data_IF_260717286455
#
_entry.id   IF_260717286455
#
_cell.length_a   1.000
_cell.length_b   1.000
_cell.length_c   1.000
_cell.angle_alpha   90.00
_cell.angle_beta   90.00
_cell.angle_gamma   90.00
#
_symmetry.space_group_name_H-M   'P 1'
#
loop_
_entity.id
_entity.type
_entity.pdbx_description
1 polymer ?
#
# COMPACT_ATOMS: atom_id res chain seq x y z
N UNK A 1 7.32 60.72 10.08
CA UNK A 1 6.61 58.95 9.62
C UNK A 1 5.02 59.36 9.98
N UNK A 2 4.25 59.41 8.97
CA UNK A 2 3.07 59.54 9.00
C UNK A 2 2.57 58.61 9.63
N UNK A 3 1.98 58.45 11.01
CA UNK A 3 1.37 57.59 11.19
C UNK A 3 -0.07 57.10 10.98
N UNK A 4 -0.35 56.19 10.42
CA UNK A 4 -1.15 55.84 9.48
C UNK A 4 -2.48 55.52 10.83
N UNK A 5 -3.71 56.22 10.43
CA UNK A 5 -5.04 55.91 11.37
C UNK A 5 -5.93 54.70 11.42
N UNK A 6 -6.56 54.39 13.19
CA UNK A 6 -6.59 53.13 13.28
C UNK A 6 -7.68 52.75 11.96
N UNK A 7 -8.38 53.34 11.61
CA UNK A 7 -9.51 53.38 10.73
C UNK A 7 -8.89 52.40 9.05
N UNK A 8 -7.97 53.85 8.70
CA UNK A 8 -6.72 53.00 7.12
C UNK A 8 -6.47 51.82 7.79
N UNK A 9 -5.56 51.41 9.06
CA UNK A 9 -5.27 50.26 9.32
C UNK A 9 -6.47 48.95 9.21
N UNK A 10 -8.09 49.28 9.85
CA UNK A 10 -8.76 48.38 9.50
C UNK A 10 -9.13 48.22 8.17
N UNK A 11 -9.17 49.28 7.23
CA UNK A 11 -9.71 49.15 5.95
C UNK A 11 -9.02 47.97 4.92
N UNK A 12 -7.26 47.98 5.55
CA UNK A 12 -6.16 47.37 4.51
C UNK A 12 -6.41 45.76 5.45
N UNK A 13 -6.56 45.56 6.27
CA UNK A 13 -6.56 44.26 7.09
C UNK A 13 -8.09 43.64 6.56
N UNK A 14 -9.51 44.42 6.55
CA UNK A 14 -10.62 44.26 5.86
C UNK A 14 -10.33 43.44 4.50
N UNK A 15 -9.47 44.38 3.47
CA UNK A 15 -9.30 43.64 1.91
C UNK A 15 -8.65 42.87 2.47
N UNK A 16 -7.04 42.50 3.25
CA UNK A 16 -6.47 41.50 3.07
C UNK A 16 -7.68 40.44 3.07
N UNK A 17 -8.32 39.98 4.83
CA UNK A 17 -9.14 39.39 5.12
C UNK A 17 -10.19 38.84 3.72
N UNK A 18 -10.74 39.54 2.79
CA UNK A 18 -11.50 39.26 1.68
C UNK A 18 -10.59 38.64 1.19
N UNK A 19 -9.69 39.10 0.48
CA UNK A 19 -8.94 38.52 -0.66
C UNK A 19 -8.42 37.18 -0.47
N UNK A 20 -7.50 36.71 0.80
CA UNK A 20 -7.30 35.42 1.53
C UNK A 20 -9.07 34.56 1.23
N UNK A 21 -10.29 34.63 2.08
CA UNK A 21 -10.66 34.40 1.62
C UNK A 21 -11.62 33.71 0.25
N UNK A 22 -11.33 34.53 -0.69
CA UNK A 22 -11.20 34.31 -1.75
C UNK A 22 -10.58 33.58 -2.26
N UNK A 23 -9.27 33.48 -2.39
CA UNK A 23 -8.28 32.76 -2.41
C UNK A 23 -7.98 31.10 -2.03
N UNK A 24 -8.63 30.81 -0.56
CA UNK A 24 -8.45 30.04 0.09
C UNK A 24 -9.22 28.56 -1.04
N UNK A 25 -10.64 28.66 -1.12
CA UNK A 25 -11.16 27.77 -2.01
C UNK A 25 -10.66 27.05 -3.33
N UNK A 26 -9.85 28.48 -4.10
CA UNK A 26 -9.28 28.22 -4.99
C UNK A 26 -7.73 27.27 -5.21
N UNK A 27 -7.97 27.29 -3.65
CA UNK A 27 -6.49 26.67 -3.53
C UNK A 27 -6.57 25.08 -3.13
N UNK A 28 -7.76 24.96 -2.55
CA UNK A 28 -8.29 23.45 -1.99
C UNK A 28 -8.54 22.89 -3.56
N UNK A 29 -9.28 23.54 -4.40
CA UNK A 29 -9.98 22.87 -5.33
C UNK A 29 -8.50 22.70 -6.65
N UNK A 30 -7.97 23.62 -6.55
CA UNK A 30 -6.42 23.28 -7.02
C UNK A 30 -5.66 22.25 -6.43
N UNK A 31 -5.37 22.32 -5.64
CA UNK A 31 -4.91 21.15 -4.59
C UNK A 31 -5.46 19.18 -4.88
N UNK A 32 -7.01 19.43 -5.00
CA UNK A 32 -7.92 18.27 -5.55
C UNK A 32 -7.66 18.17 -6.92
N UNK A 33 -7.87 19.06 -7.81
CA UNK A 33 -7.55 18.22 -9.07
C UNK A 33 -6.08 18.14 -9.18
N UNK A 34 -4.97 18.47 -8.95
CA UNK A 34 -3.28 17.61 -8.83
C UNK A 34 -3.88 16.49 -8.09
N UNK A 35 -4.01 15.81 -6.79
CA UNK A 35 -4.46 14.74 -6.80
C UNK A 35 -5.09 13.34 -7.33
N UNK A 36 -6.48 14.17 -7.98
CA UNK A 36 -6.73 13.58 -8.99
C UNK A 36 -6.26 13.20 -9.92
N UNK A 37 -5.41 14.33 -10.65
CA UNK A 37 -4.29 14.12 -11.96
C UNK A 37 -3.05 13.14 -11.42
N UNK A 38 -2.99 13.08 -10.25
CA UNK A 38 -1.57 12.44 -9.87
C UNK A 38 -2.17 10.81 -9.54
N UNK A 39 -3.37 10.62 -9.65
CA UNK A 39 -3.88 9.07 -9.23
C UNK A 39 -4.20 8.75 -10.28
N UNK A 40 -4.54 9.69 -11.62
CA UNK A 40 -4.97 9.18 -12.76
C UNK A 40 -3.53 9.01 -13.59
N UNK A 41 -2.26 9.00 -13.01
CA UNK A 41 -1.02 8.87 -13.46
C UNK A 41 -0.61 7.62 -12.92
N UNK A 42 -0.92 7.78 -11.67
CA UNK A 42 -0.75 6.51 -10.78
C UNK A 42 -1.28 5.27 -11.57
N UNK A 43 -2.27 4.95 -11.92
CA UNK A 43 -3.37 4.11 -13.06
C UNK A 43 -2.46 4.02 -14.04
N UNK A 44 -2.11 5.27 -14.59
CA UNK A 44 -1.12 5.30 -15.84
C UNK A 44 0.17 4.45 -16.10
N UNK A 45 0.68 4.37 -14.60
CA UNK A 45 2.18 3.49 -14.34
C UNK A 45 1.51 2.21 -14.18
N UNK A 46 0.55 1.76 -13.71
CA UNK A 46 0.18 0.46 -13.41
C UNK A 46 -0.29 0.20 -15.14
N UNK A 47 -1.37 0.67 -15.73
CA UNK A 47 -1.52 0.27 -17.04
C UNK A 47 0.15 0.08 -18.39
N UNK A 48 1.03 0.94 -17.77
CA UNK A 48 2.02 0.41 -18.84
C UNK A 48 2.79 -0.45 -17.97
N UNK A 49 2.78 -0.86 -16.45
CA UNK A 49 3.26 -2.10 -16.24
C UNK A 49 2.70 -3.09 -17.02
N UNK A 50 0.98 -3.66 -16.90
CA UNK A 50 0.82 -4.06 -17.16
C UNK A 50 1.01 -4.60 -19.16
N UNK A 51 1.03 -3.59 -19.58
CA UNK A 51 1.09 -3.45 -21.12
C UNK A 51 2.54 -4.38 -20.77
N UNK A 52 3.88 -3.96 -20.49
CA UNK A 52 5.59 -4.58 -20.46
C UNK A 52 4.93 -5.89 -19.82
N UNK A 53 4.34 -6.08 -18.67
CA UNK A 53 3.97 -7.33 -18.54
C UNK A 53 3.54 -8.36 -19.44
N UNK A 54 2.34 -7.59 -20.24
CA UNK A 54 1.40 -9.10 -21.38
C UNK A 54 2.55 -8.87 -22.26
N UNK A 55 3.56 -8.04 -23.08
CA UNK A 55 4.55 -7.95 -23.91
C UNK A 55 5.56 -8.89 -23.64
N UNK A 56 6.15 -9.35 -22.39
CA UNK A 56 6.78 -10.05 -21.91
C UNK A 56 6.11 -11.38 -22.01
N UNK A 57 5.16 -11.61 -21.70
CA UNK A 57 4.44 -12.96 -20.90
C UNK A 57 3.22 -13.64 -21.61
N UNK A 58 2.91 -12.39 -22.98
CA UNK A 58 1.98 -12.83 -23.88
C UNK A 58 0.85 -12.94 -23.31
N UNK A 59 0.28 -12.50 -22.16
CA UNK A 59 -1.09 -12.12 -21.21
C UNK A 59 -0.83 -11.72 -20.25
N UNK A 60 -2.11 -10.98 -19.60
CA UNK A 60 -1.83 -10.07 -18.33
C UNK A 60 -1.84 -11.33 -16.94
N UNK A 61 -1.43 -10.52 -16.01
CA UNK A 61 -0.93 -11.25 -14.99
C UNK A 61 -1.87 -12.19 -14.29
N UNK A 62 -1.98 -13.24 -13.33
CA UNK A 62 -2.91 -13.67 -12.60
C UNK A 62 -3.27 -12.66 -11.80
N UNK A 63 -4.41 -12.82 -11.57
CA UNK A 63 -5.33 -11.75 -10.34
C UNK A 63 -4.56 -12.25 -8.88
N UNK A 64 -4.05 -13.70 -8.57
CA UNK A 64 -3.66 -14.40 -7.73
C UNK A 64 -3.43 -15.73 -8.14
N UNK A 65 -2.17 -16.35 -7.62
CA UNK A 65 -1.74 -17.53 -8.07
C UNK A 65 -1.94 -18.34 -6.22
N UNK A 66 -2.61 -19.48 -6.64
CA UNK A 66 -3.52 -20.41 -5.57
C UNK A 66 -3.01 -21.74 -6.03
N UNK A 67 -2.19 -22.21 -5.02
CA UNK A 67 -1.42 -23.29 -4.79
C UNK A 67 -2.88 -24.72 -4.58
N UNK A 68 -2.73 -25.56 -5.37
CA UNK A 68 -3.62 -26.77 -5.33
C UNK A 68 -4.15 -27.10 -3.66
N UNK A 69 -3.51 -27.07 -2.88
CA UNK A 69 -3.31 -27.15 -1.30
C UNK A 69 -4.15 -26.12 -0.86
N UNK A 70 -4.55 -24.92 -1.51
CA UNK A 70 -5.09 -23.69 -1.20
C UNK A 70 -4.04 -23.00 -0.37
N UNK A 71 -2.77 -23.22 -0.58
CA UNK A 71 -2.32 -21.58 0.33
C UNK A 71 -1.81 -20.52 -1.20
N UNK A 72 -1.83 -19.12 -0.71
CA UNK A 72 -2.14 -18.51 -1.39
C UNK A 72 -0.91 -17.84 -2.23
N UNK A 73 -0.22 -17.72 -2.61
CA UNK A 73 1.20 -17.38 -3.58
C UNK A 73 1.41 -15.73 -3.81
N UNK A 74 0.91 -15.45 -4.76
CA UNK A 74 1.10 -13.79 -5.07
C UNK A 74 0.26 -13.20 -6.21
N UNK A 75 -0.07 -12.27 -5.83
CA UNK A 75 -1.57 -10.97 -6.64
C UNK A 75 -0.84 -10.68 -7.37
N UNK A 76 -1.36 -10.35 -8.60
CA UNK A 76 -1.16 -9.33 -10.11
C UNK A 76 -0.42 -8.06 -9.13
N UNK A 77 -0.60 -7.16 -7.98
CA UNK A 77 0.41 -6.58 -8.11
C UNK A 77 1.81 -6.32 -8.33
N UNK A 78 2.23 -7.74 -7.57
CA UNK A 78 3.49 -8.40 -7.23
C UNK A 78 3.85 -8.63 -8.72
N UNK A 79 3.01 -9.02 -9.45
CA UNK A 79 3.38 -9.60 -10.68
C UNK A 79 3.88 -8.81 -11.66
N UNK A 80 3.09 -7.29 -12.00
CA UNK A 80 3.95 -6.03 -12.47
C UNK A 80 4.83 -5.21 -11.52
N UNK A 81 5.07 -5.30 -10.43
CA UNK A 81 6.05 -4.92 -9.41
C UNK A 81 7.36 -4.73 -10.51
N UNK A 82 8.36 -5.68 -11.18
CA UNK A 82 9.19 -5.50 -11.96
C UNK A 82 9.28 -4.50 -12.88
N UNK A 83 7.97 -4.14 -13.59
CA UNK A 83 7.66 -3.47 -14.63
C UNK A 83 7.45 -1.92 -14.19
N UNK A 84 7.10 -1.71 -12.91
CA UNK A 84 6.61 -0.67 -11.70
C UNK A 84 8.37 0.70 -11.70
N UNK A 85 9.44 0.04 -12.24
CA UNK A 85 10.52 0.92 -11.87
C UNK A 85 10.76 0.36 -10.19
N UNK A 86 10.02 -0.75 -9.99
CA UNK A 86 10.40 -1.62 -8.19
C UNK A 86 11.10 -2.46 -8.53
N UNK A 87 12.40 -2.39 -8.92
CA UNK A 87 12.89 -3.70 -9.32
C UNK A 87 14.33 -3.78 -7.87
N UNK A 88 13.97 -3.12 -7.14
CA UNK A 88 14.48 -3.21 -5.82
C UNK A 88 13.79 -4.29 -4.78
N UNK A 89 12.71 -3.82 -5.16
CA UNK A 89 11.39 -4.95 -4.18
C UNK A 89 11.57 -6.25 -4.59
N UNK A 90 11.38 -6.25 -6.16
CA UNK A 90 10.78 -8.12 -6.53
C UNK A 90 12.18 -8.56 -6.36
N UNK A 91 13.31 -8.12 -6.39
CA UNK A 91 14.63 -9.14 -5.77
C UNK A 91 14.72 -9.69 -4.71
N UNK A 92 14.05 -8.79 -3.83
CA UNK A 92 14.01 -9.09 -2.43
C UNK A 92 12.94 -10.51 -2.29
N UNK A 93 11.92 -10.80 -2.71
CA UNK A 93 10.91 -11.61 -2.52
C UNK A 93 11.38 -13.45 -2.86
N UNK A 94 10.76 -13.99 -1.72
CA UNK A 94 11.16 -15.85 -2.32
C UNK A 94 9.50 -15.58 -3.26
N UNK A 95 9.77 -15.94 -4.27
CA UNK A 95 8.05 -16.38 -5.01
C UNK A 95 8.05 -17.95 -4.77
N UNK A 96 8.43 -18.83 -3.78
CA UNK A 96 8.29 -19.69 -3.46
C UNK A 96 7.63 -20.25 -2.14
N UNK A 97 7.58 -19.11 -1.77
CA UNK A 97 6.88 -18.56 -0.09
C UNK A 97 5.55 -17.93 -0.33
N UNK A 98 4.95 -18.16 0.37
CA UNK A 98 3.30 -17.77 0.71
C UNK A 98 3.62 -16.15 0.87
N UNK A 99 2.28 -14.85 0.51
CA UNK A 99 2.39 -13.96 0.59
C UNK A 99 2.65 -13.68 2.31
N UNK A 100 1.43 -14.85 3.35
CA UNK A 100 1.69 -14.34 4.48
C UNK A 100 2.87 -15.23 4.89
N UNK A 101 4.41 -15.40 4.33
CA UNK A 101 5.27 -15.87 4.76
C UNK A 101 6.09 -14.65 5.31
N UNK A 102 6.69 -14.81 6.95
CA UNK A 102 7.62 -14.04 7.37
C UNK A 102 8.80 -13.73 6.66
N UNK A 103 8.79 -14.52 5.81
CA UNK A 103 10.20 -14.20 4.90
C UNK A 103 9.89 -13.07 3.67
N UNK A 104 8.70 -12.94 3.11
CA UNK A 104 8.27 -11.69 2.15
C UNK A 104 7.86 -10.44 3.15
N UNK A 105 7.51 -10.63 4.92
CA UNK A 105 6.88 -9.25 5.17
C UNK A 105 7.95 -8.38 5.36
N UNK A 106 9.02 -8.34 5.12
CA UNK A 106 9.98 -7.37 5.14
C UNK A 106 9.91 -6.17 4.02
N UNK A 107 9.26 -6.51 2.87
CA UNK A 107 8.66 -6.39 1.77
C UNK A 107 7.41 -6.06 1.66
N UNK A 108 6.61 -6.26 2.03
CA UNK A 108 4.88 -6.07 2.29
C UNK A 108 4.74 -5.26 2.93
N UNK A 109 5.41 -4.58 4.18
CA UNK A 109 5.67 -3.47 4.78
C UNK A 109 5.71 -2.51 4.25
N UNK A 110 6.25 -2.51 2.94
CA UNK A 110 6.57 -1.19 2.02
C UNK A 110 5.48 -0.29 1.56
N UNK A 111 5.16 0.98 2.03
CA UNK A 111 4.45 2.04 1.18
C UNK A 111 5.00 2.08 -0.56
N UNK A 112 3.86 1.64 -1.40
CA UNK A 112 4.34 1.84 -2.71
C UNK A 112 3.18 2.81 -3.31
N UNK A 113 3.79 4.15 -3.39
CA UNK A 113 3.54 5.29 -4.06
C UNK A 113 2.33 5.27 -5.22
N UNK A 114 2.72 4.45 -6.00
CA UNK A 114 2.20 4.29 -7.17
C UNK A 114 0.55 3.54 -6.73
N UNK A 115 0.54 2.59 -5.79
CA UNK A 115 -0.83 1.69 -5.47
C UNK A 115 -1.13 2.63 -4.69
N UNK A 116 -1.43 3.82 -3.95
CA UNK A 116 -2.11 4.86 -3.20
C UNK A 116 -2.57 5.91 -4.09
N UNK A 117 -3.72 6.62 -4.03
CA UNK A 117 -4.43 7.11 -4.25
C UNK A 117 -4.44 8.48 -2.98
N UNK A 118 -3.79 9.61 -3.64
CA UNK A 118 -3.00 10.79 -3.37
C UNK A 118 -4.41 11.63 -2.23
N UNK A 119 -4.13 11.30 -1.00
CA UNK A 119 -4.88 12.85 -0.35
C UNK A 119 -5.84 11.14 1.26
N UNK A 120 -5.91 9.87 0.48
CA UNK A 120 -6.42 9.02 1.22
C UNK A 120 -5.30 8.77 2.39
N UNK A 121 -5.73 8.77 3.94
CA UNK A 121 -5.03 8.11 5.22
C UNK A 121 -5.55 7.25 5.91
N UNK A 122 -4.82 6.67 4.46
CA UNK A 122 -5.13 4.46 4.80
C UNK A 122 -3.89 3.94 4.03
N UNK A 123 -2.59 4.28 4.86
CA UNK A 123 -1.42 3.51 4.17
C UNK A 123 -0.78 1.99 4.44
N UNK A 124 -1.38 1.87 5.84
CA UNK A 124 -1.06 0.58 6.16
C UNK A 124 -2.43 -0.25 7.11
N UNK A 125 -2.06 -1.77 6.99
CA UNK A 125 -3.31 -1.95 8.13
C UNK A 125 -2.54 -2.19 9.43
N UNK A 126 -3.23 -2.50 10.26
CA UNK A 126 -3.00 -2.52 11.89
C UNK A 126 -1.51 -3.86 11.97
N UNK A 127 -1.71 -5.02 10.76
CA UNK A 127 -0.62 -5.60 11.34
C UNK A 127 0.59 -4.97 10.33
N UNK A 128 0.89 -3.69 9.81
CA UNK A 128 1.78 -2.96 9.45
C UNK A 128 2.10 -3.23 7.67
N UNK A 129 1.26 -4.24 7.12
CA UNK A 129 1.20 -4.26 5.82
C UNK A 129 0.60 -3.32 4.68
N UNK A 130 1.31 -2.37 3.75
CA UNK A 130 1.04 -1.63 2.72
C UNK A 130 -0.09 -1.93 2.15
N UNK A 131 -0.48 -1.20 2.16
CA UNK A 131 -2.65 -0.89 1.41
C UNK A 131 -2.04 -0.97 0.11
N UNK A 132 -3.41 -1.00 -1.06
CA UNK A 132 -3.18 -0.84 -2.20
C UNK A 132 -4.78 -0.19 -2.42
N UNK A 133 -4.88 1.29 -3.21
CA UNK A 133 -6.26 1.81 -3.16
C UNK A 133 -6.59 1.42 -4.76
N UNK A 134 -6.20 0.50 -5.66
CA UNK A 134 -6.79 0.23 -6.76
C UNK A 134 -6.47 -1.24 -6.60
N UNK A 135 -7.87 -1.87 -7.37
CA UNK A 135 -8.43 -3.63 -7.20
C UNK A 135 -8.70 -3.50 -8.71
N UNK A 136 -8.18 -4.89 -9.04
CA UNK A 136 -8.51 -5.43 -10.62
C UNK A 136 -9.43 -5.60 -11.18
N UNK A 137 -10.09 -5.77 -12.48
CA UNK A 137 -11.30 -6.41 -12.88
C UNK A 137 -11.30 -8.18 -12.77
N UNK A 138 -12.47 -9.04 -11.97
CA UNK A 138 -12.10 -10.00 -11.81
C UNK A 138 -12.40 -10.90 -13.26
N UNK A 139 -12.88 -10.31 -14.08
CA UNK A 139 -13.20 -10.88 -15.43
C UNK A 139 -11.66 -11.00 -15.92
N UNK A 140 -10.61 -10.54 -15.42
CA UNK A 140 -9.21 -10.44 -16.34
C UNK A 140 -8.13 -10.70 -15.62
N UNK A 141 -8.00 -10.33 -14.20
CA UNK A 141 -7.40 -10.26 -12.91
C UNK A 141 -7.84 -11.54 -12.04
N UNK A 142 -8.45 -12.70 -12.04
CA UNK A 142 -8.90 -13.56 -11.28
C UNK A 142 -7.72 -14.61 -10.96
N UNK A 143 -7.98 -15.39 -10.26
CA UNK A 143 -6.95 -16.68 -9.84
C UNK A 143 -6.81 -17.44 -10.75
N UNK A 144 -4.92 -18.35 -11.02
CA UNK A 144 -4.91 -19.34 -11.41
C UNK A 144 -5.15 -19.20 -13.16
N UNK A 145 -5.29 -18.08 -13.50
CA UNK A 145 -5.48 -18.37 -14.95
C UNK A 145 -5.09 -16.88 -15.77
N UNK A 146 -4.61 -16.67 -16.66
CA UNK A 146 -4.51 -15.61 -17.90
C UNK A 146 -5.39 -15.32 -18.40
N UNK A 147 -5.32 -14.09 -19.06
CA UNK A 147 -6.09 -13.25 -19.65
C UNK A 147 -5.12 -13.17 -21.03
N UNK A 148 -5.81 -13.11 -22.25
CA UNK A 148 -5.14 -12.14 -23.27
C UNK A 148 -5.78 -11.45 -23.95
N UNK A 149 -4.93 -10.17 -25.03
CA UNK A 149 -5.80 -9.05 -25.10
C UNK A 149 -6.70 -9.91 -26.53
N UNK A 150 -6.04 -10.86 -27.61
CA UNK A 150 -6.90 -11.23 -28.08
C UNK A 150 -8.76 -12.10 -27.82
N UNK A 151 -8.20 -12.05 -26.37
CA UNK A 151 -9.80 -12.63 -25.32
C UNK A 151 -10.69 -11.93 -25.43
N UNK A 152 -10.32 -10.18 -25.97
CA UNK A 152 -11.31 -9.45 -25.78
C UNK A 152 -11.99 -8.31 -26.84
N UNK A 153 -13.13 -9.72 -26.89
CA UNK A 153 -13.83 -9.74 -28.01
C UNK A 153 -14.35 -8.56 -28.46
N UNK A 154 -15.27 -7.75 -27.29
CA UNK A 154 -15.49 -6.29 -27.82
C UNK A 154 -14.46 -4.95 -27.81
N UNK A 155 -13.18 -5.57 -28.55
CA UNK A 155 -12.19 -4.62 -28.21
C UNK A 155 -11.82 -4.35 -26.99
N UNK A 156 -10.38 -3.43 -27.05
CA UNK A 156 -9.55 -3.28 -25.28
C UNK A 156 -10.13 -1.65 -25.12
N UNK A 157 -10.83 -1.10 -26.03
CA UNK A 157 -11.83 0.24 -25.39
C UNK A 157 -12.64 -0.35 -24.57
N UNK A 158 -13.55 -1.30 -25.00
CA UNK A 158 -14.87 -1.71 -23.86
C UNK A 158 -14.38 -2.12 -22.89
N UNK A 159 -13.04 -2.11 -22.78
CA UNK A 159 -12.82 -3.44 -21.28
C UNK A 159 -11.84 -1.93 -20.11
N UNK A 160 -12.34 -2.81 -19.10
CA UNK A 160 -11.40 -2.07 -17.79
C UNK A 160 -10.26 -3.05 -17.15
N UNK A 161 -9.21 -2.90 -16.56
CA UNK A 161 -8.72 -3.95 -15.91
C UNK A 161 -8.98 -3.50 -14.79
N UNK A 162 -8.38 -1.94 -14.14
CA UNK A 162 -8.21 -1.32 -12.83
C UNK A 162 -9.03 -0.37 -12.35
N UNK A 163 -9.29 -0.46 -11.28
CA UNK A 163 -9.73 1.01 -10.71
C UNK A 163 -9.70 1.29 -9.50
N UNK A 164 -9.91 2.51 -8.90
CA UNK A 164 -9.62 3.23 -7.73
C UNK A 164 -10.96 2.66 -7.00
N UNK A 165 -10.71 2.00 -5.55
CA UNK A 165 -11.83 1.52 -4.37
C UNK A 165 -11.82 2.46 -3.44
N UNK A 166 -13.45 2.72 -3.15
CA UNK A 166 -13.89 3.34 -2.21
C UNK A 166 -13.58 3.31 -0.83
N UNK A 167 -13.21 1.94 -0.40
CA UNK A 167 -12.54 1.56 1.02
C UNK A 167 -12.64 -0.25 1.04
N UNK A 168 -12.61 -0.58 2.00
CA UNK A 168 -12.39 -1.70 2.51
C UNK A 168 -10.70 -2.20 1.95
N UNK A 169 -9.77 -1.15 1.93
CA UNK A 169 -8.59 -1.13 1.43
C UNK A 169 -7.84 -2.54 1.76
N UNK A 170 -7.00 -3.42 1.16
CA UNK A 170 -6.48 -4.49 1.01
C UNK A 170 -4.64 -4.05 1.20
N UNK A 171 -3.83 -4.89 1.53
CA UNK A 171 -2.57 -5.21 1.52
C UNK A 171 -2.27 -5.41 -0.11
N UNK A 172 -1.29 -4.70 -0.66
CA UNK A 172 -0.96 -4.87 -2.15
C UNK A 172 -0.19 -6.40 -2.42
N UNK A 173 0.11 -6.73 -1.06
CA UNK A 173 0.80 -8.30 -1.22
C UNK A 173 -0.45 -9.22 -1.26
N UNK A 174 -1.70 -8.97 -0.74
CA UNK A 174 -3.21 -9.99 -0.94
C UNK A 174 -3.06 -10.43 -2.10
N UNK A 175 -3.07 -11.63 -2.58
CA UNK A 175 -3.30 -12.17 -3.31
C UNK A 175 -4.80 -12.29 -4.15
N UNK A 176 -5.73 -11.31 -3.58
CA UNK A 176 -6.89 -11.45 -4.26
C UNK A 176 -7.27 -10.44 -4.35
N UNK A 177 -6.60 -9.40 -4.96
CA UNK A 177 -6.47 -7.80 -5.12
C UNK A 177 -7.76 -7.62 -6.40
N UNK A 178 -8.82 -8.24 -6.27
CA UNK A 178 -9.86 -7.59 -7.50
C UNK A 178 -11.41 -7.95 -6.36
N UNK A 179 -12.06 -7.47 -7.11
CA UNK A 179 -13.91 -7.29 -6.92
C UNK A 179 -14.71 -6.88 -7.30
N UNK A 180 -15.98 -7.25 -7.78
CA UNK A 180 -16.84 -6.77 -8.78
C UNK A 180 -17.22 -5.16 -9.32
N UNK A 181 -17.28 -4.88 -10.50
CA UNK A 181 -17.32 -3.14 -10.63
C UNK A 181 -18.68 -2.65 -9.55
N UNK A 182 -19.92 -3.28 -9.79
CA UNK A 182 -20.92 -3.83 -9.24
C UNK A 182 -22.06 -2.42 -10.73
N UNK A 183 -22.67 -1.72 -9.93
CA UNK A 183 -23.67 -1.18 -10.84
C UNK A 183 -23.65 0.63 -10.53
N UNK A 184 -22.69 1.07 -9.29
CA UNK A 184 -22.64 2.22 -9.12
C UNK A 184 -21.41 2.23 -8.14
N UNK A 185 -20.58 3.62 -8.67
CA UNK A 185 -19.52 4.38 -7.80
C UNK A 185 -19.72 4.58 -6.74
N UNK A 186 -18.82 4.71 -5.51
CA UNK A 186 -18.72 5.54 -4.50
C UNK A 186 -20.09 5.15 -3.43
N UNK A 187 -20.62 3.48 -3.87
CA UNK A 187 -21.83 3.37 -3.44
C UNK A 187 -21.39 2.34 -1.86
N UNK A 188 -20.46 2.53 -1.00
CA UNK A 188 -20.10 2.20 -0.31
C UNK A 188 -18.76 1.61 -0.04
N UNK A 189 -18.28 0.99 1.04
CA UNK A 189 -16.57 0.46 1.15
C UNK A 189 -16.17 -0.56 0.02
N UNK A 190 -17.29 -1.23 -0.25
CA UNK A 190 -16.93 -2.70 -1.35
C UNK A 190 -17.45 -2.40 -2.73
N UNK A 191 -17.58 -0.87 -2.95
CA UNK A 191 -17.53 -0.27 -4.58
C UNK A 191 -16.08 0.09 -5.29
N UNK A 192 -16.24 0.42 -6.01
CA UNK A 192 -15.09 1.41 -6.98
C UNK A 192 -15.45 2.76 -6.47
N UNK A 193 -14.09 4.01 -7.06
CA UNK A 193 -14.80 5.63 -6.68
C UNK A 193 -13.78 5.65 -5.80
N UNK A 194 -13.52 7.13 -5.97
CA UNK A 194 -13.60 7.96 -4.43
C UNK A 194 -14.23 8.70 -3.99
N UNK A 195 -14.75 8.81 -3.35
CA UNK A 195 -15.88 9.61 -2.34
C UNK A 195 -16.03 10.89 -2.85
N UNK A 196 -14.73 11.30 -2.26
CA UNK A 196 -14.43 12.81 -1.92
C UNK A 196 -14.01 13.31 -3.85
N UNK A 197 -14.73 12.83 -4.47
CA UNK A 197 -14.09 13.05 -5.93
C UNK A 197 -15.92 12.76 -6.82
N UNK A 198 -16.70 12.45 -6.11
CA UNK A 198 -18.12 11.91 -6.74
C UNK A 198 -18.17 11.31 -7.95
N UNK A 199 -17.22 10.27 -7.76
CA UNK A 199 -16.80 9.13 -8.88
C UNK A 199 -15.61 8.90 -8.27
N UNK A 200 -14.93 7.96 -9.51
CA UNK A 200 -13.21 7.52 -9.58
C UNK A 200 -13.32 7.12 -11.25
N UNK A 201 -11.61 7.08 -11.02
CA UNK A 201 -10.92 6.35 -12.34
C UNK A 201 -10.69 5.13 -12.51
N UNK A 202 -10.84 4.75 -13.66
CA UNK A 202 -10.80 3.22 -14.65
C UNK A 202 -9.90 3.55 -15.31
N UNK A 203 -8.84 2.11 -15.52
CA UNK A 203 -7.87 1.75 -16.37
C UNK A 203 -8.16 0.99 -17.24
N UNK A 204 -8.22 1.56 -18.72
CA UNK A 204 -8.91 0.74 -20.09
C UNK A 204 -7.98 -0.25 -20.34
N UNK A 205 -8.69 -1.12 -20.87
CA UNK A 205 -7.23 -2.31 -21.39
C UNK A 205 -6.51 -1.83 -22.95
N UNK A 206 -6.85 -0.68 -23.60
CA UNK A 206 -6.33 0.45 -24.22
C UNK A 206 -5.42 1.45 -23.88
N UNK A 207 -5.59 1.02 -22.35
CA UNK A 207 -4.44 1.91 -21.70
C UNK A 207 -5.02 3.34 -21.33
N UNK A 208 -5.57 3.81 -21.39
CA UNK A 208 -6.83 5.03 -21.41
C UNK A 208 -7.05 4.62 -19.89
N UNK A 209 -7.04 6.27 -19.54
CA UNK A 209 -7.91 6.35 -17.85
C UNK A 209 -8.39 7.28 -17.89
N UNK A 210 -10.18 6.44 -17.56
CA UNK A 210 -11.37 7.67 -18.00
C UNK A 210 -11.59 7.70 -16.56
N UNK A 211 -12.54 9.14 -15.64
CA UNK A 211 -13.04 8.89 -14.78
C UNK A 211 -14.67 9.09 -15.19
N UNK A 212 -15.17 8.16 -14.55
CA UNK A 212 -16.47 8.18 -14.49
C UNK A 212 -17.23 8.89 -12.99
N UNK A 213 -18.41 9.56 -13.12
CA UNK A 213 -19.23 9.91 -11.94
C UNK A 213 -19.62 9.14 -11.64
N UNK A 214 -20.36 9.14 -10.25
CA UNK A 214 -21.24 7.94 -9.16
C UNK A 214 -22.50 8.32 -9.80
N UNK A 215 -22.90 9.29 -10.62
CA UNK A 215 -23.99 9.19 -11.54
C UNK A 215 -24.04 8.97 -12.46
N UNK A 216 -22.97 7.98 -13.29
CA UNK A 216 -23.03 7.16 -14.37
C UNK A 216 -24.02 5.96 -14.29
N UNK A 217 -24.89 6.12 -15.31
CA UNK A 217 -26.00 5.37 -15.73
C UNK A 217 -25.39 3.98 -15.23
N UNK A 218 -26.13 3.28 -14.64
CA UNK A 218 -25.72 1.87 -14.22
C UNK A 218 -25.74 0.79 -15.39
N UNK A 219 -26.37 1.18 -16.58
CA UNK A 219 -26.30 0.19 -17.79
C UNK A 219 -24.59 0.38 -18.24
N UNK A 220 -24.33 1.30 -18.32
CA UNK A 220 -22.75 1.46 -18.42
C UNK A 220 -21.34 0.31 -17.41
N UNK A 221 -21.86 1.04 -16.41
CA UNK A 221 -20.93 -0.07 -15.49
C UNK A 221 -21.24 -1.41 -15.75
N UNK A 222 -22.59 -1.82 -15.93
CA UNK A 222 -23.32 -3.08 -16.08
C UNK A 222 -22.38 -3.94 -17.61
N UNK A 223 -22.54 -2.62 -18.22
CA UNK A 223 -21.70 -3.20 -20.05
C UNK A 223 -20.31 -3.61 -19.48
N UNK A 224 -19.62 -2.66 -18.97
CA UNK A 224 -18.21 -3.12 -18.54
C UNK A 224 -18.07 -4.04 -17.61
N UNK A 225 -18.53 -4.46 -16.39
CA UNK A 225 -18.49 -5.76 -15.33
C UNK A 225 -18.93 -7.04 -15.94
N UNK A 226 -19.95 -7.15 -16.97
CA UNK A 226 -20.01 -8.31 -18.26
C UNK A 226 -19.39 -8.33 -19.10
N UNK A 227 -18.58 -7.49 -19.68
CA UNK A 227 -18.01 -7.62 -20.51
C UNK A 227 -16.92 -9.05 -21.25
N UNK A 228 -17.28 -9.57 -21.77
CA UNK A 228 -16.40 -10.90 -22.10
C UNK A 228 -14.77 -10.50 -22.29
N UNK A 229 -13.74 -11.64 -21.75
CA UNK A 229 -14.12 -12.55 -21.34
C UNK A 229 -14.99 -12.82 -20.09
N UNK A 230 -15.55 -14.06 -18.86
CA UNK A 230 -16.36 -13.79 -17.77
C UNK A 230 -15.77 -14.92 -16.83
N UNK A 231 -15.11 -14.66 -15.65
CA UNK A 231 -14.73 -15.53 -15.58
C UNK A 231 -15.52 -16.76 -14.77
N UNK A 232 -15.62 -17.70 -14.37
CA UNK A 232 -16.38 -18.09 -13.72
C UNK A 232 -16.89 -17.96 -12.17
N UNK A 233 -17.46 -18.34 -11.57
CA UNK A 233 -17.90 -17.50 -9.75
C UNK A 233 -16.58 -18.27 -8.82
N UNK A 234 -16.03 -19.71 -8.50
CA UNK A 234 -14.98 -20.45 -8.58
C UNK A 234 -13.50 -19.67 -8.67
N UNK A 235 -13.25 -19.04 -9.70
CA UNK A 235 -12.07 -18.02 -10.68
C UNK A 235 -12.46 -16.33 -9.79
N UNK A 236 -13.25 -16.19 -9.35
CA UNK A 236 -13.40 -15.05 -8.86
C UNK A 236 -13.84 -14.86 -7.55
N UNK A 237 -14.08 -15.78 -6.65
CA UNK A 237 -14.20 -15.97 -5.51
C UNK A 237 -13.12 -15.44 -4.85
N UNK A 238 -13.33 -14.66 -3.55
CA UNK A 238 -12.58 -14.15 -3.14
C UNK A 238 -12.53 -14.33 -1.61
N UNK A 239 -11.36 -14.91 -0.44
CA UNK A 239 -12.11 -15.19 0.91
C UNK A 239 -12.76 -14.18 1.65
N UNK A 240 -13.76 -14.42 2.57
CA UNK A 240 -14.41 -13.66 3.56
C UNK A 240 -13.34 -13.09 4.30
N UNK A 241 -12.54 -11.78 3.81
CA UNK A 241 -12.11 -11.65 4.91
C UNK A 241 -11.14 -9.81 4.80
N UNK A 242 -11.71 -9.20 6.18
CA UNK A 242 -11.29 -7.39 5.86
C UNK A 242 -9.89 -7.55 6.37
N UNK A 243 -9.46 -5.98 6.19
CA UNK A 243 -7.99 -5.68 6.66
C UNK A 243 -8.46 -4.71 7.53
N UNK A 244 -8.27 -4.21 8.67
CA UNK A 244 -8.11 -3.49 9.83
C UNK A 244 -6.96 -2.33 9.34
N UNK A 245 -7.06 -1.08 9.19
CA UNK A 245 -6.43 0.09 8.10
C UNK A 245 -6.70 1.43 9.07
N UNK A 246 -5.74 2.11 8.97
CA UNK A 246 -5.42 3.28 9.72
C UNK A 246 -4.25 4.10 8.80
N UNK A 247 -4.05 5.54 9.63
CA UNK A 247 -3.21 6.32 9.40
C UNK A 247 -2.20 5.72 10.31
N UNK A 248 -1.24 4.88 9.65
CA UNK A 248 0.05 4.65 10.29
C UNK A 248 0.78 4.61 9.32
N UNK A 249 2.51 4.80 9.97
CA UNK A 249 3.71 4.80 9.77
C UNK A 249 4.70 3.91 10.71
N UNK A 250 5.71 3.60 9.48
CA UNK A 250 6.59 2.76 10.05
C UNK A 250 8.33 3.97 10.67
N UNK A 251 8.55 3.81 11.83
CA UNK A 251 9.45 4.21 12.54
C UNK A 251 10.60 3.21 13.00
N UNK A 252 11.74 3.70 12.24
CA UNK A 252 12.93 2.85 12.63
C UNK A 252 13.44 3.17 13.75
N UNK A 253 14.19 2.25 14.29
CA UNK A 253 14.96 2.40 15.43
C UNK A 253 16.12 1.34 14.93
N UNK A 254 17.17 1.94 15.35
CA UNK A 254 18.38 1.30 15.38
C UNK A 254 18.65 0.42 16.75
N UNK A 255 19.15 -0.66 17.27
CA UNK A 255 19.60 -2.03 18.14
C UNK A 255 20.77 -1.51 18.10
N UNK A 256 21.34 -1.54 19.83
CA UNK A 256 22.67 -1.75 19.66
C UNK A 256 22.94 -3.14 19.42
N UNK A 257 24.06 -3.48 18.38
CA UNK A 257 24.89 -4.61 18.65
C UNK A 257 26.83 -4.03 18.78
N UNK A 258 27.38 -5.10 18.78
CA UNK A 258 28.56 -4.94 18.53
C UNK A 258 29.06 -4.32 17.02
N UNK A 259 30.32 -3.35 17.11
CA UNK A 259 30.68 -2.76 15.69
C UNK A 259 31.28 -3.98 14.91
N UNK A 260 31.89 -5.52 15.26
CA UNK A 260 32.49 -6.06 14.42
C UNK A 260 31.34 -7.13 14.26
N UNK A 261 29.92 -7.31 14.66
CA UNK A 261 29.15 -7.87 14.71
C UNK A 261 28.44 -8.26 12.98
N UNK A 262 28.36 -9.56 12.70
CA UNK A 262 28.07 -10.17 11.28
C UNK A 262 27.08 -8.95 10.54
N UNK A 263 26.09 -8.84 11.58
CA UNK A 263 24.71 -8.21 11.26
C UNK A 263 24.08 -7.04 12.00
N UNK A 264 23.71 -5.80 11.73
CA UNK A 264 22.83 -4.68 12.47
C UNK A 264 21.28 -5.34 13.19
N UNK A 265 20.37 -4.87 13.68
CA UNK A 265 19.72 -5.01 14.36
C UNK A 265 18.40 -4.10 14.46
N UNK A 266 17.82 -3.96 13.79
CA UNK A 266 16.76 -3.21 13.44
C UNK A 266 15.18 -3.27 14.04
N UNK A 267 14.36 -2.56 14.79
CA UNK A 267 13.45 -2.64 15.51
C UNK A 267 12.46 -1.61 14.30
N UNK A 268 11.34 -1.67 13.63
CA UNK A 268 10.46 -1.04 13.13
C UNK A 268 8.91 -0.84 13.96
N UNK A 269 8.76 0.15 14.32
CA UNK A 269 7.56 0.50 15.43
C UNK A 269 6.28 0.85 14.57
N UNK A 270 5.19 0.05 14.12
CA UNK A 270 4.68 0.71 13.97
C UNK A 270 3.25 1.75 14.68
N UNK A 271 3.23 3.05 14.01
CA UNK A 271 2.67 4.07 15.18
C UNK A 271 1.46 4.51 14.07
N UNK A 272 0.71 4.92 15.03
CA UNK A 272 -0.52 5.94 14.32
C UNK A 272 0.35 7.51 14.62
N UNK A 273 -0.35 8.09 13.28
CA UNK A 273 0.20 9.69 13.72
C UNK A 273 -0.39 9.87 15.19
N UNK A 274 -1.12 9.93 15.68
CA UNK A 274 -1.36 10.39 17.11
C UNK A 274 -0.82 9.63 18.14
N UNK A 275 0.00 9.08 18.29
CA UNK A 275 0.71 8.66 19.32
C UNK A 275 1.06 7.31 19.98
N UNK A 276 -0.25 6.14 19.50
CA UNK A 276 -0.11 5.05 19.72
C UNK A 276 0.76 4.25 18.91
N UNK A 277 1.59 3.37 19.60
CA UNK A 277 2.08 2.12 18.88
C UNK A 277 1.48 0.90 18.97
N UNK A 278 1.64 0.27 17.75
CA UNK A 278 0.73 -0.80 17.56
C UNK A 278 1.50 -2.14 17.98
N UNK A 279 2.53 -2.21 17.34
CA UNK A 279 3.12 -3.44 17.00
C UNK A 279 4.92 -2.46 16.80
N UNK A 280 5.99 -3.89 17.14
CA UNK A 280 7.53 -3.47 16.83
C UNK A 280 7.48 -4.90 15.91
N UNK A 281 8.40 -5.08 14.66
CA UNK A 281 8.77 -5.64 14.45
C UNK A 281 10.17 -5.68 14.04
N UNK A 282 10.88 -6.65 14.97
CA UNK A 282 12.47 -6.94 14.67
C UNK A 282 12.98 -7.41 13.50
N UNK A 283 14.08 -6.83 13.09
CA UNK A 283 14.89 -7.47 11.61
C UNK A 283 16.41 -7.32 12.21
N UNK A 284 16.90 -8.12 11.41
CA UNK A 284 18.30 -8.31 11.13
C UNK A 284 18.58 -8.10 10.17
N UNK A 285 19.99 -7.46 9.56
CA UNK A 285 20.68 -7.45 8.07
C UNK A 285 22.03 -7.72 8.11
N UNK A 286 22.77 -7.92 6.62
CA UNK A 286 24.52 -7.79 7.28
C UNK A 286 24.87 -6.23 7.29
N UNK A 287 25.69 -6.83 8.70
CA UNK A 287 26.63 -5.35 8.98
C UNK A 287 27.71 -5.11 7.46
N UNK A 288 27.20 -4.17 6.65
CA UNK A 288 27.55 -3.90 4.90
C UNK A 288 28.24 -2.65 5.84
N UNK A 289 29.87 -2.38 4.93
CA UNK A 289 30.68 -1.01 5.25
C UNK A 289 29.39 -0.28 3.92
N UNK A 290 30.59 1.14 4.16
CA UNK A 290 29.60 2.02 3.19
C UNK A 290 29.83 1.60 1.53
N UNK A 291 30.58 1.10 1.28
CA UNK A 291 31.50 0.59 -0.07
C UNK A 291 30.71 -0.35 -0.62
N UNK A 292 30.43 -1.19 0.58
CA UNK A 292 29.45 -2.61 -0.04
C UNK A 292 28.39 -2.15 -0.70
N UNK A 293 27.60 -1.12 0.44
CA UNK A 293 26.00 -0.69 0.38
C UNK A 293 26.49 0.03 -1.23
N UNK A 294 27.31 0.98 -1.69
CA UNK A 294 27.42 1.54 -2.65
C UNK A 294 27.48 0.89 -4.24
N UNK A 295 28.19 -0.54 -3.70
CA UNK A 295 28.66 -1.58 -5.18
C UNK A 295 26.95 -2.62 -4.80
N UNK A 296 26.02 -2.30 -4.05
CA UNK A 296 25.03 -3.55 -3.85
C UNK A 296 24.12 -3.10 -5.02
N UNK A 297 23.38 -3.98 -5.77
CA UNK A 297 22.70 -4.10 -7.15
C UNK A 297 21.13 -3.79 -6.39
N UNK A 298 21.26 -4.44 -4.63
CA UNK A 298 20.01 -3.85 -4.29
C UNK A 298 19.94 -2.28 -3.58
N UNK A 299 19.24 -1.64 -3.72
CA UNK A 299 19.01 -0.23 -3.12
C UNK A 299 18.88 -0.84 -1.61
N UNK A 300 19.42 -0.55 -0.60
CA UNK A 300 19.09 -0.81 1.08
C UNK A 300 19.43 -2.49 1.07
N UNK A 301 19.08 -2.74 2.50
CA UNK A 301 19.35 -3.18 3.33
C UNK A 301 18.30 -4.89 2.98
N UNK A 302 19.12 -5.88 2.96
CA UNK A 302 17.76 -7.16 2.93
C UNK A 302 17.58 -7.10 4.36
N UNK A 303 16.29 -7.06 4.66
CA UNK A 303 15.54 -7.96 6.04
C UNK A 303 15.30 -8.93 6.11
N UNK A 304 15.49 -9.46 7.45
CA UNK A 304 15.41 -10.66 7.48
C UNK A 304 14.24 -10.69 8.59
N UNK A 305 13.31 -11.25 9.14
CA UNK A 305 12.41 -10.72 10.32
C UNK A 305 13.31 -11.80 11.62
N UNK A 306 12.99 -11.36 12.59
CA UNK A 306 13.22 -12.04 14.21
C UNK A 306 12.37 -12.56 14.66
N UNK A 307 11.51 -11.57 14.95
CA UNK A 307 10.06 -11.69 16.31
C UNK A 307 9.27 -10.23 15.50
N UNK A 308 8.04 -11.01 15.85
CA UNK A 308 6.77 -9.63 16.66
C UNK A 308 7.02 -9.26 17.81
N UNK A 309 6.46 -8.02 18.44
CA UNK A 309 6.48 -7.13 19.94
C UNK A 309 5.58 -6.87 19.53
N UNK A 310 4.26 -7.16 20.45
CA UNK A 310 2.78 -6.96 20.45
C UNK A 310 2.87 -6.44 22.58
N UNK A 311 1.71 -5.75 22.81
CA UNK A 311 1.72 -5.11 23.96
C UNK A 311 1.60 -6.47 25.59
N UNK A 312 1.58 -7.65 24.80
CA UNK A 312 1.48 -8.99 25.37
C UNK A 312 3.23 -9.63 25.92
N UNK A 313 4.09 -9.14 24.64
CA UNK A 313 5.60 -9.84 24.43
C UNK A 313 6.48 -9.74 25.90
N UNK A 314 6.99 -10.71 26.27
CA UNK A 314 7.90 -10.49 27.14
C UNK A 314 9.15 -10.20 26.35
N UNK A 315 9.66 -8.80 26.38
CA UNK A 315 10.89 -8.41 25.02
C UNK A 315 11.79 -8.92 25.53
N UNK A 316 12.38 -9.10 26.68
CA UNK A 316 13.26 -10.06 27.41
C UNK A 316 13.57 -11.38 27.09
N UNK A 317 12.84 -12.06 26.90
CA UNK A 317 12.27 -13.55 26.88
C UNK A 317 12.97 -13.50 24.70
N UNK A 318 11.72 -12.85 24.71
CA UNK A 318 11.97 -13.09 23.05
C UNK A 318 12.84 -12.53 22.51
N UNK A 319 13.60 -11.52 23.19
CA UNK A 319 14.92 -10.72 22.00
C UNK A 319 16.08 -11.82 22.65
N UNK A 320 16.09 -12.98 23.61
CA UNK A 320 17.05 -13.52 23.90
C UNK A 320 16.94 -14.89 23.12
N UNK A 321 15.96 -15.25 22.46
CA UNK A 321 15.73 -16.35 21.02
C UNK A 321 16.53 -15.98 20.13
N UNK A 322 17.15 -14.36 19.87
CA UNK A 322 17.70 -14.59 18.62
C UNK A 322 19.19 -14.23 18.48
N UNK A 323 19.75 -13.70 17.29
CA UNK A 323 21.11 -14.06 17.43
C UNK A 323 21.53 -12.63 17.72
N UNK A 324 20.42 -11.50 18.52
CA UNK A 324 21.06 -10.28 19.14
C UNK A 324 21.69 -10.45 20.11
N UNK A 325 21.15 -11.24 20.92
CA UNK A 325 21.75 -11.49 22.51
C UNK A 325 23.43 -11.96 22.08
N UNK A 326 24.01 -13.04 21.01
CA UNK A 326 25.16 -13.13 20.93
C UNK A 326 26.05 -12.04 20.42
N UNK A 327 25.14 -11.25 19.18
CA UNK A 327 25.87 -10.09 18.71
C UNK A 327 25.78 -8.54 19.33
N UNK A 328 25.71 -8.76 20.83
CA UNK A 328 25.98 -7.44 21.72
C UNK A 328 26.39 -8.07 22.76
N UNK A 329 27.19 -6.94 23.56
CA UNK A 329 27.58 -7.01 25.04
C UNK A 329 25.75 -6.80 25.99
N UNK A 330 26.31 -7.39 27.19
CA UNK A 330 24.88 -7.54 28.32
C UNK A 330 24.39 -6.12 28.65
N UNK A 331 25.20 -4.86 28.23
CA UNK A 331 25.41 -3.45 28.47
C UNK A 331 23.87 -2.88 27.44
N UNK A 332 24.76 -3.74 25.97
CA UNK A 332 24.13 -3.07 24.38
C UNK A 332 22.89 -3.71 24.52
N UNK A 333 22.64 -5.08 24.97
CA UNK A 333 21.53 -5.91 25.27
C UNK A 333 19.87 -5.43 26.03
N UNK A 334 20.73 -5.10 27.45
CA UNK A 334 19.52 -4.39 28.18
C UNK A 334 19.58 -3.47 27.92
N UNK A 335 20.32 -2.69 27.14
CA UNK A 335 19.84 -0.95 26.79
C UNK A 335 18.61 -1.83 25.53
N UNK A 336 18.95 -2.30 24.64
CA UNK A 336 17.95 -2.42 23.60
C UNK A 336 16.46 -3.05 24.42
N UNK A 337 16.69 -3.46 25.36
CA UNK A 337 15.56 -4.41 26.18
C UNK A 337 14.51 -3.34 26.70
N UNK A 338 15.22 -2.19 27.07
CA UNK A 338 14.46 -1.38 28.01
C UNK A 338 14.05 0.02 26.84
N UNK A 339 14.89 0.13 26.14
CA UNK A 339 14.32 0.70 24.70
C UNK A 339 12.54 0.70 23.98
N UNK A 340 13.02 -0.63 23.85
CA UNK A 340 11.80 -1.53 23.30
C UNK A 340 10.61 -1.39 24.28
N UNK A 341 11.13 -1.79 25.97
CA UNK A 341 10.02 -1.80 26.77
C UNK A 341 9.34 -0.28 27.14
N UNK A 342 10.04 0.65 26.68
CA UNK A 342 9.52 2.05 27.08
C UNK A 342 8.57 2.47 25.97
N UNK A 343 8.83 1.64 24.84
CA UNK A 343 8.02 1.71 23.33
C UNK A 343 6.76 0.71 23.49
N UNK A 344 7.08 -0.23 24.36
CA UNK A 344 6.17 -1.25 24.78
C UNK A 344 4.79 -0.53 25.73
N UNK A 345 5.00 0.14 26.35
CA UNK A 345 4.29 0.97 27.38
C UNK A 345 3.15 1.60 26.34
N UNK A 346 3.39 2.25 25.49
CA UNK A 346 2.48 3.15 24.16
C UNK A 346 1.66 2.40 23.93
N UNK A 347 1.59 1.19 23.92
CA UNK A 347 0.78 0.01 23.15
C UNK A 347 -0.05 -0.16 24.03
N UNK A 348 -1.32 0.36 23.87
CA UNK A 348 -2.90 0.30 24.25
C UNK A 348 -2.56 -1.31 24.22
N UNK A 349 -3.46 -1.49 25.47
CA UNK A 349 -3.50 -2.91 25.96
C UNK A 349 -4.80 -3.51 25.08
N UNK A 350 -5.13 -4.40 24.59
CA UNK A 350 -6.32 -4.40 22.98
C UNK A 350 -7.61 -4.52 24.10
N UNK A 351 -7.80 -4.09 25.10
CA UNK A 351 -9.08 -4.20 26.46
C UNK A 351 -9.70 -3.18 26.44
N UNK A 352 -8.62 -2.15 25.56
CA UNK A 352 -9.78 -0.60 25.72
C UNK A 352 -10.66 -0.09 24.63
N UNK A 353 -10.50 -1.18 23.40
CA UNK A 353 -11.49 -0.71 22.82
C UNK A 353 -12.48 -1.61 22.04
N UNK A 354 -13.32 -1.74 23.15
CA UNK A 354 -15.20 -2.31 22.84
C UNK A 354 -16.14 -0.84 22.86
#
# INVERSE_FOLDING_TARGET
MILMSRAEFGVVIGVMLLLIALVLPALQHSREEARQSMSKNNLKQIGLALYNYEDFHMALPYGGTIREDGVAMHGWLMGIMPFLNQNNFSNRLDYDQSWSSSVNEPVYIASIYCYQVPGVTADYTTTGLGLTHYLGNPNLLHRNRRVTFDQLERGTSYQWIAGEVAGNFQPWSYPFNWRPLGTKLCDGPHSFGHPAWDGGHLLRADGSVTFFSDQTAPEILKAFAEAPPVATREQTAVPDRTFDYGDFHWERVDLQSDLIAENIYVALVLRHYWETSLLINVYTAANRSPEERRNSKSQGDRLHFLLKIDASTDIAAALKATTLKDESSPQQFQANVKLLQEIQKEMTSSDSRQ
#
